data_IF_365610130607
#
_entry.id   IF_365610130607
#
_cell.length_a   1.000
_cell.length_b   1.000
_cell.length_c   1.000
_cell.angle_alpha   90.00
_cell.angle_beta   90.00
_cell.angle_gamma   90.00
#
_symmetry.space_group_name_H-M   'P 1'
#
loop_
_entity.id
_entity.type
_entity.pdbx_description
1 polymer ?
#
# COMPACT_ATOMS: atom_id res chain seq x y z
N UNK A 1 7.62 5.49 -32.49
CA UNK A 1 6.57 4.68 -31.84
C UNK A 1 6.83 4.30 -30.88
N UNK A 2 7.02 3.93 -29.70
CA UNK A 2 7.74 3.20 -28.82
C UNK A 2 6.35 2.80 -28.20
N UNK A 3 6.18 1.37 -28.69
CA UNK A 3 4.87 0.71 -28.08
C UNK A 3 5.23 -0.69 -27.00
N UNK A 4 4.85 -0.16 -25.90
CA UNK A 4 4.45 -1.15 -24.31
C UNK A 4 5.17 -2.52 -25.18
N UNK A 5 4.64 -3.35 -26.08
CA UNK A 5 5.49 -4.46 -26.83
C UNK A 5 6.57 -4.23 -26.96
N UNK A 6 7.22 -3.21 -27.02
CA UNK A 6 8.70 -3.18 -27.50
C UNK A 6 9.38 -3.99 -26.31
N UNK A 7 9.10 -2.79 -25.50
CA UNK A 7 9.45 -2.56 -23.72
C UNK A 7 9.15 -3.85 -23.29
N UNK A 8 8.33 -4.52 -23.19
CA UNK A 8 8.22 -5.89 -22.80
C UNK A 8 8.91 -6.86 -23.70
N UNK A 9 9.22 -6.72 -24.75
CA UNK A 9 10.07 -7.56 -25.78
C UNK A 9 11.46 -7.66 -25.21
N UNK A 10 12.23 -6.27 -25.18
CA UNK A 10 13.42 -6.17 -24.71
C UNK A 10 14.04 -6.47 -23.00
N UNK A 11 12.89 -5.63 -22.21
CA UNK A 11 13.11 -6.32 -20.83
C UNK A 11 12.89 -6.95 -20.06
N UNK A 12 11.93 -8.23 -20.25
CA UNK A 12 11.56 -9.34 -19.54
C UNK A 12 11.53 -10.73 -20.35
N UNK A 13 12.38 -10.54 -22.21
CA UNK A 13 12.60 -12.02 -22.23
C UNK A 13 13.68 -11.86 -22.87
N UNK A 14 15.25 -12.11 -22.36
CA UNK A 14 16.23 -12.28 -23.30
C UNK A 14 16.65 -13.49 -23.11
N UNK A 15 15.48 -15.07 -23.11
CA UNK A 15 15.79 -16.41 -23.26
C UNK A 15 14.68 -16.79 -24.45
N UNK A 16 15.27 -18.16 -24.88
CA UNK A 16 14.30 -18.81 -26.07
C UNK A 16 13.62 -19.57 -25.62
N UNK A 17 12.26 -18.67 -24.68
CA UNK A 17 11.15 -19.57 -24.23
C UNK A 17 10.53 -19.94 -25.44
N UNK A 18 9.67 -21.20 -25.60
CA UNK A 18 8.52 -21.78 -26.27
C UNK A 18 7.80 -20.79 -26.57
N UNK A 19 7.27 -20.79 -27.94
CA UNK A 19 6.26 -19.82 -28.57
C UNK A 19 4.82 -20.29 -28.01
N UNK A 20 4.23 -21.37 -27.29
CA UNK A 20 2.87 -21.50 -26.39
C UNK A 20 3.10 -21.02 -25.02
N UNK A 21 4.31 -21.23 -24.48
CA UNK A 21 4.66 -20.64 -23.28
C UNK A 21 4.66 -18.35 -23.39
N UNK A 22 5.08 -18.61 -24.36
CA UNK A 22 4.80 -16.95 -24.34
C UNK A 22 3.70 -16.15 -24.60
N UNK A 23 2.47 -16.95 -25.17
CA UNK A 23 0.98 -16.53 -25.35
C UNK A 23 0.52 -16.12 -24.43
N UNK A 24 1.11 -17.29 -23.51
CA UNK A 24 0.14 -17.57 -22.21
C UNK A 24 0.66 -16.52 -21.45
N UNK A 25 2.01 -16.20 -20.97
CA UNK A 25 2.31 -15.28 -20.14
C UNK A 25 2.17 -14.19 -20.30
N UNK A 26 1.91 -13.26 -22.06
CA UNK A 26 1.47 -12.48 -22.72
C UNK A 26 -0.18 -12.34 -22.26
N UNK A 27 -0.58 -13.43 -22.15
CA UNK A 27 -2.26 -12.88 -22.18
C UNK A 27 -2.71 -12.98 -20.65
N UNK A 28 -1.79 -13.89 -19.75
CA UNK A 28 -2.07 -13.52 -17.96
C UNK A 28 -1.54 -12.14 -17.89
N UNK A 29 -0.23 -11.50 -18.36
CA UNK A 29 -0.11 -10.31 -18.04
C UNK A 29 -1.12 -9.55 -18.26
N UNK A 30 -1.86 -9.48 -19.84
CA UNK A 30 -3.18 -8.37 -20.17
C UNK A 30 -4.22 -8.11 -19.63
N UNK A 31 -4.55 -9.82 -18.93
CA UNK A 31 -5.50 -10.18 -18.32
C UNK A 31 -5.55 -9.24 -16.95
N UNK A 32 -4.51 -9.19 -16.18
CA UNK A 32 -3.83 -8.37 -14.69
C UNK A 32 -3.85 -7.14 -14.79
N UNK A 33 -3.40 -6.59 -16.13
CA UNK A 33 -3.24 -5.39 -15.92
C UNK A 33 -4.72 -4.71 -16.49
N UNK A 34 -5.52 -5.09 -17.28
CA UNK A 34 -7.07 -5.28 -17.49
C UNK A 34 -7.64 -4.79 -16.06
N UNK A 35 -7.84 -5.98 -15.54
CA UNK A 35 -8.00 -6.25 -14.51
C UNK A 35 -7.76 -5.06 -13.34
N UNK A 36 -6.35 -4.86 -12.97
CA UNK A 36 -6.31 -3.10 -12.60
C UNK A 36 -6.50 -2.22 -12.52
N UNK A 37 -6.95 -1.94 -14.03
CA UNK A 37 -7.43 -0.75 -15.11
C UNK A 37 -8.44 -0.71 -13.99
N UNK A 38 -9.83 -1.70 -14.78
CA UNK A 38 -10.99 -1.98 -13.92
C UNK A 38 -11.35 -1.73 -12.94
N UNK A 39 -10.50 -2.47 -11.90
CA UNK A 39 -10.65 -2.11 -10.52
C UNK A 39 -10.53 -0.27 -10.21
N UNK A 40 -9.10 0.17 -10.93
CA UNK A 40 -8.75 1.37 -10.53
C UNK A 40 -9.84 2.22 -10.67
N UNK A 41 -10.33 2.25 -12.05
CA UNK A 41 -11.23 3.29 -12.68
C UNK A 41 -12.95 3.15 -11.71
N UNK A 42 -12.75 2.00 -11.01
CA UNK A 42 -13.95 1.71 -10.07
C UNK A 42 -14.21 2.47 -9.26
N UNK A 43 -13.30 2.36 -8.62
CA UNK A 43 -12.88 2.76 -7.02
C UNK A 43 -12.33 4.41 -7.46
N UNK A 44 -12.10 4.76 -8.64
CA UNK A 44 -11.65 6.23 -8.44
C UNK A 44 -12.69 7.10 -8.70
N UNK A 45 -13.54 6.52 -9.93
CA UNK A 45 -14.56 7.41 -10.41
C UNK A 45 -15.75 6.86 -9.97
N UNK A 46 -16.32 5.56 -10.44
CA UNK A 46 -17.40 4.89 -9.90
C UNK A 46 -18.60 5.36 -8.64
N UNK A 47 -17.58 4.87 -8.05
CA UNK A 47 -18.20 4.86 -6.30
C UNK A 47 -18.11 6.60 -5.84
N UNK A 48 -17.17 7.69 -6.03
CA UNK A 48 -17.55 8.52 -5.94
C UNK A 48 -18.55 9.26 -6.18
N UNK A 49 -18.72 9.08 -8.01
CA UNK A 49 -19.79 9.97 -8.67
C UNK A 49 -21.66 8.61 -7.61
N UNK A 50 -21.19 7.89 -7.82
CA UNK A 50 -22.14 7.37 -7.02
C UNK A 50 -22.66 7.74 -5.56
N UNK A 51 -21.64 8.05 -4.51
CA UNK A 51 -21.64 8.62 -2.99
C UNK A 51 -22.40 10.41 -3.33
N UNK A 52 -21.58 11.02 -4.79
CA UNK A 52 -22.33 12.06 -4.65
C UNK A 52 -23.86 12.51 -5.05
N UNK A 53 -23.89 11.54 -5.74
CA UNK A 53 -25.34 11.34 -6.37
C UNK A 53 -26.17 11.13 -4.95
N UNK A 54 -26.09 10.04 -4.86
CA UNK A 54 -26.58 9.76 -2.91
C UNK A 54 -27.00 10.96 -2.36
N UNK A 55 -25.70 11.30 -2.20
CA UNK A 55 -26.01 12.20 -0.71
C UNK A 55 -26.18 13.76 -1.63
N UNK A 56 -26.43 14.18 -2.58
CA UNK A 56 -27.30 15.07 -3.01
C UNK A 56 -28.58 15.21 -4.00
N UNK A 57 -28.81 14.20 -4.35
CA UNK A 57 -30.04 13.74 -4.69
C UNK A 57 -31.46 14.76 -4.53
N UNK A 58 -31.49 15.00 -3.03
CA UNK A 58 -32.52 15.82 -2.69
C UNK A 58 -32.22 17.35 -2.51
N UNK A 59 -30.73 17.74 -2.51
CA UNK A 59 -30.19 19.20 -1.70
C UNK A 59 -31.38 20.05 -2.57
N UNK A 60 -31.71 21.18 -1.68
CA UNK A 60 -32.01 22.55 -2.30
C UNK A 60 -30.48 23.30 -2.14
N UNK A 61 -30.16 23.29 -3.72
CA UNK A 61 -29.14 24.18 -3.79
C UNK A 61 -29.43 26.07 -4.49
N UNK A 62 -30.85 26.18 -4.38
CA UNK A 62 -31.71 27.47 -4.39
C UNK A 62 -30.64 28.70 -3.07
N UNK A 63 -30.77 28.21 -2.19
CA UNK A 63 -30.29 29.32 -1.00
C UNK A 63 -29.08 29.16 -0.24
N UNK A 64 -28.83 27.64 -0.95
CA UNK A 64 -27.41 27.43 0.03
C UNK A 64 -26.18 27.79 -1.05
N UNK A 65 -25.32 28.64 -0.49
CA UNK A 65 -24.05 29.25 -1.56
C UNK A 65 -23.42 28.17 -1.52
N UNK A 66 -23.49 27.21 -2.05
CA UNK A 66 -22.16 25.48 -2.46
C UNK A 66 -21.13 26.27 -3.07
N UNK A 67 -20.15 26.56 -2.48
CA UNK A 67 -18.76 27.04 -3.00
C UNK A 67 -17.76 25.75 -3.60
N UNK A 68 -18.51 24.42 -2.98
CA UNK A 68 -17.67 23.53 -3.35
C UNK A 68 -18.03 22.29 -2.59
N UNK A 69 -17.70 20.52 -3.17
CA UNK A 69 -18.37 20.14 -2.53
C UNK A 69 -18.11 19.61 -0.93
N UNK A 70 -17.37 20.64 -0.55
CA UNK A 70 -16.84 20.51 1.10
C UNK A 70 -18.11 21.17 1.82
N UNK A 71 -19.10 22.37 1.45
CA UNK A 71 -20.30 23.30 1.71
C UNK A 71 -21.20 22.20 1.63
N UNK A 72 -21.42 21.28 2.65
CA UNK A 72 -23.10 20.77 2.34
C UNK A 72 -24.58 21.29 2.97
N UNK A 73 -25.11 21.64 1.48
CA UNK A 73 -26.14 22.26 1.23
C UNK A 73 -27.48 21.81 2.43
N UNK A 74 -28.37 22.32 2.68
CA UNK A 74 -29.57 22.24 3.74
C UNK A 74 -30.05 21.50 3.13
N UNK A 75 -30.23 19.96 3.64
CA UNK A 75 -31.01 18.61 3.58
C UNK A 75 -30.46 17.86 2.82
N UNK A 76 -29.05 18.16 2.62
CA UNK A 76 -27.80 16.87 2.24
C UNK A 76 -27.22 16.43 3.48
N UNK A 77 -27.00 17.46 5.04
CA UNK A 77 -26.68 16.98 5.96
C UNK A 77 -26.66 16.09 6.33
N UNK A 78 -27.80 15.49 6.69
CA UNK A 78 -27.91 13.84 7.28
C UNK A 78 -27.10 13.05 6.98
N UNK A 79 -27.82 13.10 5.30
CA UNK A 79 -26.92 11.20 4.60
C UNK A 79 -25.23 11.74 4.90
N UNK A 80 -24.98 13.01 4.41
CA UNK A 80 -23.46 13.18 4.81
C UNK A 80 -22.93 12.82 6.24
N UNK A 81 -23.94 12.85 6.97
CA UNK A 81 -23.59 12.62 8.51
C UNK A 81 -23.55 11.17 8.32
N UNK A 82 -24.09 10.15 8.15
CA UNK A 82 -24.38 8.95 7.68
C UNK A 82 -23.11 8.06 7.00
N UNK A 83 -23.05 9.00 5.99
CA UNK A 83 -21.65 8.38 5.25
C UNK A 83 -20.41 8.91 5.81
N UNK A 84 -20.16 9.91 6.59
CA UNK A 84 -19.00 9.62 7.79
C UNK A 84 -18.88 8.67 8.92
N UNK A 85 -19.74 8.77 9.54
CA UNK A 85 -20.31 7.34 10.78
C UNK A 85 -20.09 5.84 9.76
N UNK A 86 -20.61 5.57 8.98
CA UNK A 86 -19.66 4.52 8.09
C UNK A 86 -18.46 4.40 7.68
N UNK A 87 -17.57 5.84 7.18
CA UNK A 87 -16.77 5.65 6.99
C UNK A 87 -15.60 5.40 8.09
N UNK A 88 -15.90 5.68 9.22
CA UNK A 88 -15.30 5.32 10.63
C UNK A 88 -15.88 3.98 10.70
N UNK A 89 -16.58 3.52 10.64
CA UNK A 89 -17.16 2.00 10.66
C UNK A 89 -16.09 1.34 9.86
N UNK A 90 -16.40 1.61 8.77
CA UNK A 90 -15.03 0.73 7.52
C UNK A 90 -13.67 1.06 8.01
N UNK A 91 -13.30 2.48 8.77
CA UNK A 91 -11.57 2.50 8.83
C UNK A 91 -10.98 1.28 10.21
N UNK A 92 -12.60 1.65 11.10
CA UNK A 92 -12.20 0.15 12.18
C UNK A 92 -12.03 -0.85 11.61
N UNK A 93 -12.95 -1.32 10.74
CA UNK A 93 -13.11 -2.50 10.48
C UNK A 93 -11.33 -3.04 9.90
N UNK A 94 -11.09 -1.71 8.62
CA UNK A 94 -9.92 -2.14 8.19
C UNK A 94 -8.55 -2.07 8.93
N UNK A 95 -8.67 -1.34 10.27
CA UNK A 95 -7.81 -1.61 11.40
C UNK A 95 -7.50 -3.44 11.69
N UNK A 96 -8.84 -3.85 12.18
CA UNK A 96 -8.68 -5.25 12.85
C UNK A 96 -8.42 -6.01 11.44
N UNK A 97 -8.26 -5.87 10.53
CA UNK A 97 -7.90 -6.87 9.39
C UNK A 97 -6.78 -6.86 9.04
N UNK A 98 -6.15 -5.38 9.45
CA UNK A 98 -4.46 -5.01 9.34
C UNK A 98 -3.75 -6.16 10.49
N UNK A 99 -4.52 -5.59 11.53
CA UNK A 99 -3.87 -6.15 12.55
C UNK A 99 -3.50 -7.57 12.72
N UNK A 100 -4.99 -8.66 11.64
CA UNK A 100 -4.79 -9.87 11.65
C UNK A 100 -4.27 -10.24 10.65
N UNK A 101 -3.80 -9.29 9.81
CA UNK A 101 -2.69 -10.06 8.58
C UNK A 101 -1.03 -9.54 9.17
N UNK A 102 -0.94 -8.73 9.85
CA UNK A 102 0.35 -8.76 10.56
C UNK A 102 0.70 -9.73 11.37
N UNK A 103 -0.40 -10.51 12.72
CA UNK A 103 -0.58 -11.40 13.48
C UNK A 103 -0.28 -12.75 12.62
N UNK A 104 -0.69 -13.32 11.65
CA UNK A 104 -0.74 -13.95 10.36
C UNK A 104 1.11 -14.04 9.98
N UNK A 105 0.73 -12.51 9.51
CA UNK A 105 2.52 -12.99 8.82
C UNK A 105 3.58 -13.21 9.71
N UNK A 106 3.37 -12.51 11.45
CA UNK A 106 4.43 -13.01 12.56
C UNK A 106 4.30 -14.55 12.77
N UNK A 107 3.24 -14.99 12.70
CA UNK A 107 3.22 -16.02 13.04
C UNK A 107 3.90 -17.51 11.68
N UNK A 108 3.67 -17.21 10.28
CA UNK A 108 4.40 -17.54 9.48
C UNK A 108 5.85 -16.99 9.39
N UNK A 109 6.67 -15.78 9.91
CA UNK A 109 8.07 -15.45 10.42
C UNK A 109 8.72 -16.51 10.93
N UNK A 110 7.77 -17.20 11.91
CA UNK A 110 8.77 -17.89 12.93
C UNK A 110 8.62 -19.70 12.66
N UNK A 111 7.98 -19.79 11.62
CA UNK A 111 7.60 -21.30 11.12
C UNK A 111 8.98 -21.92 10.33
N UNK A 112 9.52 -22.88 11.18
CA UNK A 112 11.42 -23.23 10.61
C UNK A 112 11.18 -24.07 9.82
N UNK A 113 9.64 -25.06 9.09
CA UNK A 113 9.16 -25.51 7.96
C UNK A 113 9.20 -25.77 6.41
N UNK A 114 9.61 -24.34 6.22
CA UNK A 114 9.90 -24.19 4.73
C UNK A 114 10.73 -24.76 3.39
N UNK A 115 10.15 -24.89 2.78
CA UNK A 115 11.28 -25.28 1.36
C UNK A 115 11.25 -24.02 0.81
N UNK A 116 13.13 -24.13 0.31
CA UNK A 116 13.21 -22.37 -0.29
C UNK A 116 12.95 -21.34 -0.84
N UNK A 117 11.67 -21.72 -1.90
CA UNK A 117 10.68 -21.11 -2.52
C UNK A 117 9.94 -20.04 -1.44
N UNK A 118 8.75 -21.08 -0.89
CA UNK A 118 8.26 -20.68 0.44
C UNK A 118 9.15 -19.90 1.45
N UNK A 119 10.22 -19.84 1.48
CA UNK A 119 10.84 -18.38 2.40
C UNK A 119 11.18 -17.56 1.80
N UNK A 120 11.25 -17.93 0.49
CA UNK A 120 11.06 -16.18 -0.62
C UNK A 120 10.24 -15.45 -0.42
N UNK A 121 8.74 -16.44 -0.77
CA UNK A 121 7.76 -15.58 -0.83
C UNK A 121 7.07 -15.10 0.05
N UNK A 122 7.60 -15.84 1.60
CA UNK A 122 6.93 -15.50 3.12
C UNK A 122 7.88 -14.26 3.03
N UNK A 123 9.18 -13.96 3.08
CA UNK A 123 10.29 -13.02 3.03
C UNK A 123 9.63 -11.77 2.04
N UNK A 124 9.02 -11.97 0.89
CA UNK A 124 8.54 -10.77 0.08
C UNK A 124 7.22 -10.16 0.43
N UNK A 125 5.95 -11.43 0.82
CA UNK A 125 4.94 -10.93 1.69
C UNK A 125 5.04 -10.41 2.95
N UNK A 126 5.76 -10.49 3.80
CA UNK A 126 6.21 -9.95 4.86
C UNK A 126 6.73 -8.64 4.51
N UNK A 127 7.58 -8.00 3.71
CA UNK A 127 8.11 -6.94 3.50
C UNK A 127 6.89 -5.87 2.30
N UNK A 128 5.94 -6.72 1.81
CA UNK A 128 4.96 -5.76 1.21
C UNK A 128 3.96 -5.63 2.24
N UNK A 129 3.91 -6.75 3.16
CA UNK A 129 2.82 -6.30 4.20
C UNK A 129 3.21 -4.86 4.67
N UNK A 130 4.10 -5.29 5.38
CA UNK A 130 4.58 -3.63 6.09
C UNK A 130 4.63 -2.57 5.63
N UNK A 131 5.03 -2.43 4.24
CA UNK A 131 4.82 -1.02 3.88
C UNK A 131 3.45 -0.96 3.36
N UNK A 132 2.75 -2.18 3.05
CA UNK A 132 1.33 -1.54 2.78
C UNK A 132 0.37 -1.38 4.21
N UNK A 133 0.54 -2.24 5.35
CA UNK A 133 0.50 -1.66 6.62
C UNK A 133 0.85 -0.51 6.96
N UNK A 134 2.01 0.42 6.60
CA UNK A 134 2.61 1.32 7.18
C UNK A 134 1.49 2.57 6.67
N UNK A 135 1.61 2.73 4.89
CA UNK A 135 0.11 3.49 4.44
C UNK A 135 -0.96 3.26 4.59
N UNK A 136 -1.54 2.41 4.77
CA UNK A 136 -3.07 2.20 5.50
C UNK A 136 -2.94 2.76 6.58
N UNK A 137 -2.30 2.34 8.02
CA UNK A 137 -2.44 2.59 8.71
C UNK A 137 -2.24 4.02 8.59
N UNK A 138 -1.49 5.01 7.91
CA UNK A 138 -1.50 6.43 8.10
C UNK A 138 -2.56 7.21 7.45
N UNK A 139 -3.10 6.47 6.30
CA UNK A 139 -4.48 6.71 5.73
C UNK A 139 -5.79 6.64 6.81
N UNK A 140 -5.33 5.75 7.66
CA UNK A 140 -6.44 5.30 8.78
C UNK A 140 -6.65 6.42 9.82
N UNK A 141 -5.66 6.93 10.41
CA UNK A 141 -5.12 7.91 10.96
C UNK A 141 -5.78 9.31 10.52
N UNK A 142 -5.86 9.85 9.02
CA UNK A 142 -5.96 10.78 8.43
C UNK A 142 -7.30 10.88 8.62
N UNK A 143 -7.82 9.84 8.03
CA UNK A 143 -9.67 9.84 7.36
C UNK A 143 -9.77 9.70 8.60
N UNK A 144 -9.73 9.47 9.65
CA UNK A 144 -10.80 9.35 11.40
C UNK A 144 -10.73 10.52 11.91
N UNK A 145 -9.59 11.21 11.98
CA UNK A 145 -9.46 12.47 12.30
C UNK A 145 -10.47 13.55 11.62
N UNK A 146 -9.73 13.27 10.21
CA UNK A 146 -11.14 14.58 9.48
C UNK A 146 -12.33 13.98 9.45
N UNK A 147 -12.77 13.07 9.81
CA UNK A 147 -14.49 12.26 9.60
C UNK A 147 -14.87 13.01 10.98
N UNK A 148 -13.84 12.87 12.32
CA UNK A 148 -14.22 13.05 13.66
C UNK A 148 -14.56 14.65 13.61
N UNK A 149 -13.38 15.29 12.92
CA UNK A 149 -13.52 16.89 12.94
C UNK A 149 -14.65 17.18 12.26
N UNK A 150 -14.92 16.89 10.80
CA UNK A 150 -15.96 17.27 10.72
C UNK A 150 -17.54 17.11 11.07
N UNK A 151 -17.93 16.07 11.93
CA UNK A 151 -18.65 15.61 12.45
C UNK A 151 -18.75 16.36 13.95
N UNK A 152 -17.62 16.36 14.96
CA UNK A 152 -17.49 17.56 15.97
C UNK A 152 -18.16 19.16 14.90
N UNK A 153 -17.57 19.79 14.14
CA UNK A 153 -17.76 20.90 14.01
C UNK A 153 -19.23 20.81 13.41
N UNK A 154 -20.24 19.85 12.98
CA UNK A 154 -21.65 20.44 12.48
C UNK A 154 -22.23 20.06 13.96
N UNK A 155 -21.90 18.93 14.97
CA UNK A 155 -22.73 19.05 15.89
C UNK A 155 -22.25 20.08 17.00
N UNK A 156 -21.14 21.02 17.00
CA UNK A 156 -20.80 22.04 17.98
C UNK A 156 -20.83 23.38 17.23
N UNK A 157 -21.12 23.75 16.10
CA UNK A 157 -21.32 25.10 15.69
C UNK A 157 -23.03 25.49 15.38
N UNK A 158 -23.56 26.75 16.17
CA UNK A 158 -24.66 27.18 16.06
C UNK A 158 -25.40 27.60 15.05
N UNK A 159 -26.38 27.43 14.39
CA UNK A 159 -27.17 28.03 12.98
C UNK A 159 -26.02 29.30 12.74
N UNK A 160 -26.47 30.60 13.57
CA UNK A 160 -26.05 31.35 13.40
C UNK A 160 -24.67 32.64 13.27
N UNK A 161 -23.51 31.42 13.49
CA UNK A 161 -22.10 31.67 13.59
C UNK A 161 -21.42 31.33 12.10
N UNK A 162 -22.67 30.13 11.45
CA UNK A 162 -22.47 29.35 10.19
C UNK A 162 -21.59 30.15 9.17
N UNK A 163 -21.44 31.14 8.84
CA UNK A 163 -21.58 30.92 7.17
C UNK A 163 -19.87 31.26 6.67
N UNK A 164 -19.08 32.32 7.34
CA UNK A 164 -17.71 32.40 7.69
C UNK A 164 -16.74 31.68 7.82
N UNK A 165 -16.26 31.32 9.02
CA UNK A 165 -15.83 31.13 10.28
C UNK A 165 -16.11 29.36 10.09
N UNK A 166 -16.83 28.85 9.71
CA UNK A 166 -17.12 27.43 9.36
C UNK A 166 -16.55 26.70 8.54
N UNK A 167 -16.40 27.67 7.29
CA UNK A 167 -16.11 27.38 5.82
C UNK A 167 -14.16 27.17 5.97
N UNK A 168 -14.11 28.19 6.75
CA UNK A 168 -12.37 28.29 7.04
C UNK A 168 -11.98 27.08 7.23
N UNK A 169 -12.75 26.86 8.77
CA UNK A 169 -12.36 25.69 9.66
C UNK A 169 -12.22 24.06 9.10
N UNK A 170 -13.26 24.15 8.48
CA UNK A 170 -13.43 22.93 7.24
C UNK A 170 -12.67 22.54 6.05
N UNK A 171 -12.30 23.72 5.83
CA UNK A 171 -10.97 23.70 4.75
C UNK A 171 -9.16 23.50 6.07
N UNK A 172 -9.33 24.26 6.70
CA UNK A 172 -8.10 23.99 7.72
C UNK A 172 -8.14 22.17 8.40
N UNK A 173 -9.21 21.77 8.15
CA UNK A 173 -9.37 19.94 8.54
C UNK A 173 -9.30 19.23 7.13
N UNK A 174 -9.08 19.64 6.08
CA UNK A 174 -9.07 18.93 4.62
C UNK A 174 -8.03 18.35 5.05
N UNK A 175 -7.49 16.94 5.55
CA UNK A 175 -6.34 16.99 5.69
C UNK A 175 -5.58 15.79 4.53
N UNK A 176 -6.89 15.44 3.72
CA UNK A 176 -6.58 14.57 2.22
C UNK A 176 -5.27 15.29 2.05
N UNK A 177 -5.05 16.36 1.04
CA UNK A 177 -3.66 17.08 0.62
C UNK A 177 -2.27 16.96 1.39
N UNK A 178 -2.26 16.98 2.86
CA UNK A 178 -1.41 16.32 3.21
C UNK A 178 -0.55 14.96 3.43
N UNK A 179 -1.96 13.96 3.30
CA UNK A 179 -1.79 12.89 3.50
C UNK A 179 -0.67 12.37 2.29
N UNK A 180 -1.97 12.98 1.18
CA UNK A 180 -1.08 12.44 -0.41
C UNK A 180 0.84 13.08 -0.46
N UNK A 181 0.79 14.34 0.13
CA UNK A 181 1.97 14.84 0.85
C UNK A 181 3.17 13.94 1.15
N UNK A 182 2.69 13.50 2.27
CA UNK A 182 3.21 12.37 3.31
C UNK A 182 3.33 11.63 2.58
N UNK A 183 2.48 10.48 1.80
CA UNK A 183 2.76 9.46 1.51
C UNK A 183 3.88 9.07 0.35
N UNK A 184 4.51 10.35 -0.43
CA UNK A 184 5.56 10.43 -1.24
C UNK A 184 6.81 9.57 -0.90
N UNK A 185 7.13 10.63 0.16
CA UNK A 185 8.35 10.55 0.82
C UNK A 185 8.36 9.24 1.70
N UNK A 186 7.57 8.82 2.24
CA UNK A 186 6.82 7.61 2.49
C UNK A 186 7.40 6.61 2.25
N UNK A 187 7.13 6.61 0.69
CA UNK A 187 7.19 5.79 -0.04
C UNK A 187 8.42 5.42 -0.78
N UNK A 188 9.26 6.30 -1.06
CA UNK A 188 10.48 6.69 -0.95
C UNK A 188 11.09 6.80 0.85
N UNK A 189 10.97 6.66 1.39
CA UNK A 189 11.31 6.09 2.70
C UNK A 189 11.85 4.41 2.70
N UNK A 190 10.73 4.23 2.50
CA UNK A 190 10.38 2.36 2.49
C UNK A 190 11.24 1.93 1.97
N UNK A 191 11.13 2.02 0.55
CA UNK A 191 12.21 1.63 -0.98
C UNK A 191 13.26 1.62 -0.35
N UNK A 192 14.20 2.75 0.22
CA UNK A 192 15.58 3.20 0.45
C UNK A 192 15.68 1.97 1.61
N UNK A 193 15.19 1.88 2.50
CA UNK A 193 15.22 0.54 3.98
C UNK A 193 15.49 -0.61 3.43
N UNK A 194 14.17 -0.84 2.31
CA UNK A 194 14.26 -2.21 1.66
C UNK A 194 15.23 -2.39 1.25
N UNK A 195 16.08 -1.34 0.22
CA UNK A 195 17.28 -1.81 -0.58
C UNK A 195 18.46 -2.07 0.17
N UNK A 196 18.83 -0.99 1.44
CA UNK A 196 19.48 -1.13 2.08
C UNK A 196 19.41 -2.56 3.25
N UNK A 197 18.22 -3.19 3.42
CA UNK A 197 18.18 -4.44 4.22
C UNK A 197 18.87 -5.56 2.58
N UNK A 198 18.31 -5.95 1.78
CA UNK A 198 18.82 -6.55 0.77
C UNK A 198 19.87 -6.15 0.77
N UNK A 199 20.64 -5.69 0.93
CA UNK A 199 22.38 -5.46 0.29
C UNK A 199 23.28 -5.58 1.08
N UNK A 200 22.59 -5.25 2.66
CA UNK A 200 23.46 -5.57 3.74
C UNK A 200 23.36 -7.47 4.07
N UNK A 201 21.87 -7.72 3.75
CA UNK A 201 21.39 -9.67 3.99
C UNK A 201 22.96 -10.30 2.45
N UNK A 202 22.97 -8.96 1.22
CA UNK A 202 23.77 -10.45 0.54
C UNK A 202 25.30 -9.61 1.02
N UNK A 203 25.34 -9.28 1.40
CA UNK A 203 27.15 -8.46 2.24
C UNK A 203 27.04 -9.67 3.24
N UNK A 204 26.48 -9.69 4.23
CA UNK A 204 26.73 -10.90 5.02
C UNK A 204 26.28 -12.30 4.65
N UNK A 205 25.88 -12.47 3.59
CA UNK A 205 25.78 -14.10 2.87
C UNK A 205 27.57 -14.06 1.93
N UNK A 206 28.16 -13.25 1.42
CA UNK A 206 29.12 -13.22 0.60
C UNK A 206 30.55 -13.05 2.00
N UNK A 207 30.39 -12.46 2.82
CA UNK A 207 31.31 -12.92 4.14
C UNK A 207 30.95 -14.20 5.02
N UNK A 208 29.96 -14.75 5.08
CA UNK A 208 29.77 -16.02 5.64
C UNK A 208 30.41 -17.11 4.13
N UNK A 209 30.17 -16.88 2.85
CA UNK A 209 31.07 -17.73 1.77
C UNK A 209 31.86 -17.71 2.13
N UNK A 210 32.69 -16.31 2.08
CA UNK A 210 34.18 -16.28 2.37
C UNK A 210 34.76 -16.71 3.15
N UNK A 211 34.55 -16.67 4.71
CA UNK A 211 34.88 -17.63 5.89
C UNK A 211 34.79 -19.01 5.52
N UNK A 212 33.82 -19.73 4.71
CA UNK A 212 33.41 -20.83 5.11
C UNK A 212 34.47 -21.36 3.89
N UNK A 213 34.83 -20.80 2.68
CA UNK A 213 36.01 -21.06 1.78
C UNK A 213 37.09 -21.09 2.48
N UNK A 214 37.60 -20.21 3.31
CA UNK A 214 39.18 -20.03 3.95
C UNK A 214 38.90 -20.99 5.33
N UNK A 215 37.54 -21.25 5.72
CA UNK A 215 37.66 -22.55 6.41
C UNK A 215 38.04 -23.91 5.94
N UNK A 216 37.47 -23.94 4.81
CA UNK A 216 37.44 -25.02 3.95
C UNK A 216 38.52 -25.29 3.51
N UNK A 217 39.37 -24.23 3.14
CA UNK A 217 40.15 -24.54 2.78
C UNK A 217 41.81 -24.65 3.71
N UNK A 218 41.47 -24.14 5.05
CA UNK A 218 42.65 -24.93 6.25
C UNK A 218 42.11 -26.23 6.37
N UNK A 219 41.15 -26.28 6.58
CA UNK A 219 41.20 -28.18 6.78
C UNK A 219 41.38 -28.69 5.46
N UNK A 220 41.46 -28.28 4.22
CA UNK A 220 41.90 -29.05 3.27
C UNK A 220 43.41 -28.95 3.18
N UNK A 221 44.39 -28.06 4.01
CA UNK A 221 45.62 -28.32 4.37
C UNK A 221 45.84 -28.89 5.29
N UNK A 222 45.52 -28.69 6.14
CA UNK A 222 45.38 -29.83 7.52
C UNK A 222 45.64 -31.26 7.37
N UNK A 223 44.58 -31.56 5.99
CA UNK A 223 44.69 -32.92 5.91
C UNK A 223 45.74 -33.09 4.88
N UNK A 224 46.02 -32.55 3.98
CA UNK A 224 47.46 -32.36 3.06
C UNK A 224 48.87 -33.02 4.21
N UNK A 225 48.33 -31.99 4.85
CA UNK A 225 49.46 -32.36 5.84
C UNK A 225 49.71 -33.04 6.88
N UNK A 226 49.20 -34.06 7.45
CA UNK A 226 48.66 -35.37 7.89
C UNK A 226 48.54 -36.37 6.84
N UNK A 227 48.47 -36.42 5.42
CA UNK A 227 48.33 -37.14 4.52
C UNK A 227 49.83 -37.78 3.98
N UNK A 228 50.67 -36.42 3.94
CA UNK A 228 52.18 -36.28 3.48
C UNK A 228 52.87 -36.67 5.18
N UNK A 229 53.21 -36.68 6.25
CA UNK A 229 53.82 -36.73 7.50
C UNK A 229 53.32 -38.05 7.31
N UNK A 230 52.72 -39.03 7.03
CA UNK A 230 52.23 -40.67 7.14
C UNK A 230 53.37 -41.42 6.25
N UNK A 231 54.21 -40.98 5.32
CA UNK A 231 55.02 -41.21 4.82
C UNK A 231 56.37 -40.67 4.59
#
# INVERSE_FOLDING_TARGET
>A
MFTLANAVRSHLMPAPIHSNLRVILIGYFCVEILHTIVFTIDQSISIPILLLVYSHHDANFENSRVLCSLSTPDGAASKVNVLFALGITINVICLIILYIIKAINKSREQNPNFHLSSRYQVTENIATTQFVSSVSLLHIVFSIIYSSSMLLLKSFMPSDIQYKSSKFITMLFYLNPLFIFILAPLTVWHLKRWKEKRQNRMRSLVKIKAKGQEASDTYASMLSQQWNAKL
#
